data_IF_092810730621
#
_entry.id   IF_092810730621
#
_cell.length_a   1.000
_cell.length_b   1.000
_cell.length_c   1.000
_cell.angle_alpha   90.00
_cell.angle_beta   90.00
_cell.angle_gamma   90.00
#
_symmetry.space_group_name_H-M   'P 1'
#
loop_
_entity.id
_entity.type
_entity.pdbx_description
1 polymer ?
#
# COMPACT_ATOMS: atom_id res chain seq x y z
N UNK A 1 -23.35 -19.94 -16.71
CA UNK A 1 -22.87 -18.24 -16.39
C UNK A 1 -20.93 -18.50 -16.65
N UNK A 2 -20.90 -17.31 -16.99
CA UNK A 2 -18.96 -17.41 -17.24
C UNK A 2 -19.21 -15.65 -16.53
N UNK A 3 -18.64 -15.90 -15.29
CA UNK A 3 -18.44 -14.59 -14.79
C UNK A 3 -16.99 -13.77 -15.47
N UNK A 4 -16.92 -12.98 -15.44
CA UNK A 4 -15.83 -12.15 -15.77
C UNK A 4 -15.09 -11.83 -15.26
N UNK A 5 -14.31 -12.63 -13.88
CA UNK A 5 -13.72 -12.49 -12.74
C UNK A 5 -12.22 -14.02 -13.32
N UNK A 6 -11.29 -12.81 -13.05
CA UNK A 6 -10.06 -13.72 -13.71
C UNK A 6 -9.02 -13.78 -12.55
N UNK A 7 -7.73 -14.50 -12.51
CA UNK A 7 -6.65 -14.72 -11.81
C UNK A 7 -5.75 -13.96 -13.00
N UNK A 8 -4.83 -13.03 -12.75
CA UNK A 8 -3.55 -13.20 -13.23
C UNK A 8 -2.69 -13.95 -12.84
N UNK A 9 -1.44 -14.35 -13.33
CA UNK A 9 -0.30 -15.27 -12.92
C UNK A 9 1.15 -14.53 -13.76
N UNK A 10 1.72 -13.98 -12.32
CA UNK A 10 3.37 -13.18 -13.01
C UNK A 10 3.73 -13.88 -12.72
N UNK A 11 4.83 -14.71 -13.92
CA UNK A 11 6.12 -15.42 -13.49
C UNK A 11 7.17 -14.72 -13.34
N UNK A 12 7.76 -14.95 -12.40
CA UNK A 12 9.30 -14.74 -12.07
C UNK A 12 10.75 -14.97 -11.99
N UNK A 13 11.75 -15.01 -12.54
CA UNK A 13 12.67 -15.91 -12.80
C UNK A 13 14.45 -14.65 -12.82
N UNK A 14 15.68 -15.46 -12.03
CA UNK A 14 16.61 -14.89 -12.55
C UNK A 14 16.90 -14.79 -13.74
N UNK A 15 16.65 -13.36 -14.75
CA UNK A 15 16.79 -13.29 -15.54
C UNK A 15 18.08 -12.62 -15.93
N UNK A 16 18.64 -11.44 -15.14
CA UNK A 16 19.89 -10.88 -15.62
C UNK A 16 21.17 -11.41 -14.87
N UNK A 17 22.10 -11.64 -15.66
CA UNK A 17 23.15 -12.66 -15.74
C UNK A 17 24.50 -11.72 -14.62
N UNK A 18 24.37 -10.25 -14.92
CA UNK A 18 25.11 -9.34 -13.62
C UNK A 18 24.35 -9.06 -12.65
N UNK A 19 23.10 -9.76 -12.31
CA UNK A 19 22.75 -9.39 -10.80
C UNK A 19 22.44 -10.86 -10.28
N UNK A 20 22.89 -11.94 -10.47
CA UNK A 20 22.75 -12.98 -9.82
C UNK A 20 21.89 -12.93 -8.42
N UNK A 21 21.35 -13.94 -8.17
CA UNK A 21 20.19 -13.79 -6.94
C UNK A 21 19.16 -12.41 -7.23
N UNK A 22 19.06 -12.04 -7.72
CA UNK A 22 17.70 -10.93 -8.44
C UNK A 22 16.92 -11.76 -9.54
N UNK A 23 15.69 -11.75 -9.00
CA UNK A 23 14.27 -12.09 -9.27
C UNK A 23 13.72 -11.19 -10.50
N UNK A 24 13.01 -10.96 -11.50
CA UNK A 24 12.49 -9.90 -12.06
C UNK A 24 11.12 -10.95 -13.11
N UNK A 25 10.40 -9.93 -12.81
CA UNK A 25 8.90 -10.07 -13.85
C UNK A 25 9.34 -9.50 -15.21
N UNK A 26 8.43 -9.60 -16.18
CA UNK A 26 8.63 -9.18 -17.31
C UNK A 26 8.39 -7.48 -17.24
N UNK A 27 7.79 -6.30 -16.23
CA UNK A 27 7.50 -5.34 -16.01
C UNK A 27 8.87 -4.70 -15.42
N UNK A 28 10.02 -5.21 -15.64
CA UNK A 28 11.36 -4.86 -15.13
C UNK A 28 10.97 -4.71 -13.04
N UNK A 29 10.09 -5.41 -12.46
CA UNK A 29 10.34 -5.65 -11.01
C UNK A 29 10.94 -6.12 -10.57
N UNK A 30 12.05 -6.07 -9.42
CA UNK A 30 12.92 -7.07 -9.18
C UNK A 30 13.01 -6.97 -7.91
N UNK A 31 12.97 -8.17 -7.19
CA UNK A 31 13.03 -8.77 -6.01
C UNK A 31 14.45 -9.73 -5.45
N UNK A 32 15.18 -9.31 -4.27
CA UNK A 32 16.39 -10.38 -3.75
C UNK A 32 15.73 -11.61 -3.43
N UNK A 33 16.57 -12.75 -3.85
CA UNK A 33 16.10 -14.41 -3.24
C UNK A 33 15.27 -14.35 -1.73
N UNK A 34 16.66 -13.46 -1.17
CA UNK A 34 16.22 -13.67 0.43
C UNK A 34 14.47 -12.56 0.68
N UNK A 35 14.16 -12.17 -0.35
CA UNK A 35 13.00 -11.20 0.09
C UNK A 35 11.57 -11.96 -0.07
N UNK A 36 11.98 -13.03 -1.52
CA UNK A 36 11.04 -13.77 -1.76
C UNK A 36 10.66 -15.03 -0.76
N UNK A 37 12.22 -15.84 -0.43
CA UNK A 37 12.00 -17.48 0.61
C UNK A 37 12.76 -17.33 1.56
N UNK A 38 11.86 -18.32 2.60
CA UNK A 38 11.28 -18.95 2.58
C UNK A 38 10.00 -18.11 2.65
N UNK A 39 8.82 -19.08 1.48
CA UNK A 39 7.54 -18.39 1.55
C UNK A 39 6.77 -18.51 3.13
N UNK A 40 5.93 -17.43 3.27
CA UNK A 40 5.49 -17.39 4.80
C UNK A 40 3.68 -17.63 4.61
N UNK A 41 3.45 -18.40 5.73
CA UNK A 41 1.73 -18.76 5.47
C UNK A 41 1.01 -17.80 5.92
N UNK A 42 0.01 -17.59 5.17
CA UNK A 42 -1.22 -16.52 5.62
C UNK A 42 -2.26 -17.33 5.70
N UNK A 43 -3.58 -16.30 5.39
CA UNK A 43 -4.82 -17.08 4.95
C UNK A 43 -5.42 -15.58 4.10
N UNK A 44 -5.63 -15.55 3.08
CA UNK A 44 -6.30 -14.91 2.02
C UNK A 44 -7.92 -15.37 1.65
N UNK A 45 -8.91 -14.29 1.59
CA UNK A 45 -10.12 -14.84 1.51
C UNK A 45 -10.67 -16.11 2.64
N UNK A 46 -10.30 -16.20 3.61
CA UNK A 46 -10.38 -17.91 3.93
C UNK A 46 -9.72 -18.94 4.03
N UNK A 47 -9.29 -18.72 2.64
CA UNK A 47 -8.13 -19.97 2.34
C UNK A 47 -7.20 -19.81 2.63
N UNK A 48 -5.74 -20.46 2.76
CA UNK A 48 -4.71 -21.01 3.36
C UNK A 48 -3.81 -20.53 2.08
N UNK A 49 -2.81 -19.37 2.07
CA UNK A 49 -2.58 -18.97 1.18
C UNK A 49 -0.60 -18.52 1.68
N UNK A 50 0.10 -18.45 0.58
CA UNK A 50 2.05 -18.52 1.20
C UNK A 50 1.79 -16.71 0.38
N UNK A 51 2.40 -16.21 0.82
CA UNK A 51 3.16 -14.78 0.40
C UNK A 51 5.14 -14.86 0.58
N UNK A 52 5.43 -13.98 0.01
CA UNK A 52 6.73 -13.54 -0.15
C UNK A 52 7.42 -13.36 1.48
N UNK A 53 8.21 -13.30 1.70
CA UNK A 53 9.33 -13.56 3.11
C UNK A 53 9.23 -12.07 3.71
N UNK A 54 9.65 -11.12 2.62
CA UNK A 54 9.21 -9.80 3.12
C UNK A 54 8.54 -9.16 2.30
N UNK A 55 7.03 -9.48 2.15
CA UNK A 55 5.90 -8.66 1.49
C UNK A 55 5.69 -7.42 1.22
N UNK A 56 6.45 -6.63 3.13
CA UNK A 56 6.24 -5.31 3.70
C UNK A 56 7.01 -4.50 2.74
N UNK A 57 8.27 -5.18 2.63
CA UNK A 57 9.18 -4.49 1.89
C UNK A 57 9.06 -4.01 0.64
N UNK A 58 8.83 -5.52 -0.43
CA UNK A 58 8.31 -5.43 -1.67
C UNK A 58 7.19 -4.47 -2.28
N UNK A 59 6.32 -4.50 -1.21
CA UNK A 59 4.86 -3.68 -1.01
C UNK A 59 5.39 -2.58 -1.26
N UNK A 60 6.27 -1.77 -0.40
CA UNK A 60 6.42 -0.55 0.00
C UNK A 60 7.21 -0.21 -0.91
N UNK A 61 8.15 -0.85 -2.10
CA UNK A 61 9.41 -0.34 -3.07
C UNK A 61 8.20 -0.39 -3.95
N UNK A 62 7.52 -0.93 -4.25
CA UNK A 62 6.27 -0.96 -5.32
C UNK A 62 5.13 0.10 -5.46
N UNK A 63 4.86 0.01 -4.41
CA UNK A 63 3.23 1.18 -4.24
C UNK A 63 3.68 1.95 -3.28
N UNK A 64 4.78 2.13 -2.44
CA UNK A 64 4.86 3.10 -1.11
C UNK A 64 4.51 3.23 0.40
N UNK A 65 5.00 3.87 1.29
CA UNK A 65 5.09 3.38 2.37
C UNK A 65 3.14 3.44 3.06
N UNK A 66 2.54 4.64 1.82
CA UNK A 66 1.17 4.27 2.24
C UNK A 66 0.26 3.12 2.03
N UNK A 67 0.88 2.04 1.52
CA UNK A 67 0.23 1.09 0.82
C UNK A 67 -0.26 0.06 1.86
N UNK A 68 0.59 0.12 2.93
CA UNK A 68 0.60 -0.82 3.87
C UNK A 68 -0.54 -0.59 5.03
N UNK A 69 -0.76 0.73 5.06
CA UNK A 69 -1.81 1.40 6.25
C UNK A 69 -2.48 2.37 5.58
N UNK A 70 -2.68 2.52 4.38
CA UNK A 70 -4.01 3.08 3.57
C UNK A 70 -5.47 2.31 3.67
N UNK A 71 -6.79 2.18 4.75
CA UNK A 71 -7.83 1.81 4.92
C UNK A 71 -8.70 2.42 3.99
N UNK A 72 -8.28 3.34 3.05
CA UNK A 72 -8.94 3.93 1.89
C UNK A 72 -8.48 4.10 0.36
N UNK A 73 -9.52 4.02 -0.84
CA UNK A 73 -8.48 4.16 -2.32
C UNK A 73 -9.60 3.89 -3.08
N UNK A 74 -9.88 4.88 -3.72
CA UNK A 74 -10.73 4.89 -5.24
C UNK A 74 -12.08 4.33 -5.00
N UNK A 75 -12.80 5.20 -4.48
CA UNK A 75 -14.08 5.45 -3.45
C UNK A 75 -14.30 4.59 -2.59
N UNK A 76 -13.51 3.71 -1.94
CA UNK A 76 -13.87 2.85 -1.00
C UNK A 76 -12.84 2.55 -0.04
N UNK A 77 -13.46 2.24 1.30
CA UNK A 77 -13.03 2.01 2.69
C UNK A 77 -12.78 0.40 2.70
N UNK A 78 -11.47 -0.11 3.41
CA UNK A 78 -11.27 -1.23 3.52
C UNK A 78 -12.24 -1.72 5.03
N UNK A 79 -13.28 -2.78 5.26
CA UNK A 79 -13.49 -3.09 6.37
C UNK A 79 -12.84 -4.35 7.18
N UNK A 80 -11.88 -3.71 8.13
CA UNK A 80 -10.95 -5.02 8.93
C UNK A 80 -11.90 -6.29 9.49
N UNK A 81 -13.03 -5.96 9.73
CA UNK A 81 -14.15 -6.95 10.33
C UNK A 81 -14.20 -8.11 8.89
N UNK A 82 -14.60 -7.64 8.02
CA UNK A 82 -15.40 -8.65 6.64
C UNK A 82 -13.87 -8.90 5.69
N UNK A 83 -12.97 -8.37 6.11
CA UNK A 83 -11.69 -8.32 5.73
C UNK A 83 -11.93 -7.87 3.76
N UNK A 84 -12.76 -6.88 3.54
CA UNK A 84 -13.48 -6.54 2.12
C UNK A 84 -13.12 -5.25 1.81
N UNK A 85 -13.18 -4.54 0.64
CA UNK A 85 -12.81 -3.21 -0.27
C UNK A 85 -14.63 -3.12 -0.15
N UNK A 86 -15.52 -1.96 0.76
CA UNK A 86 -16.57 -1.78 0.72
C UNK A 86 -16.74 0.02 -0.11
N UNK A 87 -17.65 0.33 -1.12
CA UNK A 87 -17.91 1.51 -1.35
C UNK A 87 -18.13 2.32 -0.72
N UNK A 88 -17.10 3.64 -0.20
CA UNK A 88 -18.06 4.90 0.20
C UNK A 88 -19.37 5.30 -0.28
N UNK A 89 -19.96 5.87 0.80
CA UNK A 89 -21.38 6.93 0.83
C UNK A 89 -20.64 8.32 0.55
N UNK A 90 -21.74 8.96 -0.68
CA UNK A 90 -21.24 10.13 -0.78
C UNK A 90 -21.26 11.56 0.72
N UNK A 91 -21.91 10.69 1.49
CA UNK A 91 -21.48 11.46 2.90
C UNK A 91 -20.28 11.20 3.45
N UNK A 92 -19.99 9.77 3.39
CA UNK A 92 -18.73 9.36 4.17
C UNK A 92 -17.33 10.26 3.17
N UNK A 93 -17.82 10.16 1.88
CA UNK A 93 -16.49 11.39 0.87
C UNK A 93 -16.74 12.47 1.40
N UNK A 94 -18.09 13.11 1.46
CA UNK A 94 -18.17 14.49 2.12
C UNK A 94 -17.48 14.91 3.39
N UNK A 95 -17.17 14.17 4.17
CA UNK A 95 -17.26 13.95 5.55
C UNK A 95 -15.37 14.30 6.02
N UNK A 96 -14.97 12.99 4.98
CA UNK A 96 -13.11 13.07 4.90
C UNK A 96 -12.73 13.89 3.71
N UNK A 97 -13.78 15.15 2.72
CA UNK A 97 -12.85 15.83 2.20
C UNK A 97 -12.95 16.94 3.35
N UNK A 98 -13.69 17.16 4.33
CA UNK A 98 -14.31 18.32 5.31
C UNK A 98 -12.90 18.13 6.46
N UNK A 99 -12.91 16.54 6.32
CA UNK A 99 -11.70 16.01 7.87
C UNK A 99 -10.10 16.48 7.21
N UNK A 100 -10.12 16.50 5.90
CA UNK A 100 -9.06 16.72 5.78
C UNK A 100 -8.68 18.16 5.04
N UNK A 101 -9.60 19.14 5.07
CA UNK A 101 -9.52 20.12 5.00
C UNK A 101 -9.15 20.95 6.58
N UNK A 102 -9.40 20.10 7.27
CA UNK A 102 -9.27 20.81 8.86
C UNK A 102 -8.11 20.71 9.47
N UNK A 103 -7.37 19.13 8.50
CA UNK A 103 -5.72 18.78 9.31
C UNK A 103 -5.49 19.80 8.00
N UNK A 104 -5.51 20.29 6.97
CA UNK A 104 -4.24 20.63 6.35
C UNK A 104 -4.72 22.48 6.67
N UNK A 105 -5.70 22.93 7.22
CA UNK A 105 -5.26 23.91 8.22
C UNK A 105 -5.08 24.13 9.35
N UNK A 106 -4.98 22.82 10.32
CA UNK A 106 -4.28 22.67 10.95
C UNK A 106 -2.98 22.84 11.15
N UNK A 107 -2.46 21.56 9.99
CA UNK A 107 -0.77 21.75 10.08
C UNK A 107 0.08 23.18 9.52
N UNK A 108 -1.14 23.88 8.70
CA UNK A 108 -0.75 24.96 8.17
C UNK A 108 -0.29 25.72 9.35
N UNK A 109 -1.54 26.09 10.38
CA UNK A 109 -1.29 26.89 11.29
C UNK A 109 -0.11 26.51 12.87
N UNK A 110 0.20 25.00 13.18
CA UNK A 110 1.13 24.94 13.36
C UNK A 110 2.24 25.27 12.59
N UNK A 111 2.82 25.16 11.22
CA UNK A 111 3.76 25.53 10.65
C UNK A 111 4.40 26.94 10.37
N UNK A 112 2.82 28.00 10.77
CA UNK A 112 2.95 29.02 10.85
C UNK A 112 3.41 29.70 12.27
N UNK A 113 3.02 29.20 13.50
CA UNK A 113 3.03 29.49 14.55
C UNK A 113 5.02 29.09 14.81
N UNK A 114 5.38 28.22 14.23
CA UNK A 114 6.71 27.43 14.72
C UNK A 114 7.66 28.73 14.06
N UNK A 115 7.19 29.03 12.41
CA UNK A 115 7.90 30.28 12.20
C UNK A 115 8.10 31.25 12.99
N UNK A 116 6.80 31.81 13.60
CA UNK A 116 6.98 32.87 14.12
C UNK A 116 7.83 32.83 15.94
N UNK A 117 7.59 31.75 16.07
CA UNK A 117 8.54 31.11 17.72
C UNK A 117 9.82 31.07 17.09
N UNK A 118 10.46 31.01 15.75
CA UNK A 118 11.94 31.02 15.31
C UNK A 118 12.63 32.13 15.12
N UNK A 119 11.44 33.22 14.81
CA UNK A 119 11.97 34.68 14.31
C UNK A 119 12.27 35.36 15.80
N UNK A 120 11.34 35.12 16.61
CA UNK A 120 11.42 35.88 17.91
C UNK A 120 12.55 35.65 19.14
N UNK A 121 13.14 34.43 18.43
CA UNK A 121 14.10 33.80 19.23
C UNK A 121 16.00 33.84 18.73
N UNK A 122 15.10 34.82 17.19
CA UNK A 122 16.72 35.48 16.52
C UNK A 122 16.99 36.75 16.76
#
# INVERSE_FOLDING_TARGET
>A
MQTGLFIDITGVREREASRPGVWSCKNYHRYEARQLWPLRPTKFEGVPALVPYSYQDILTDEYGHKSIVAEEWEHHRWDSVTKQWRLMSQDEENQRKEEAKVLKAQDLALHEEEEEEQEQVS
#
